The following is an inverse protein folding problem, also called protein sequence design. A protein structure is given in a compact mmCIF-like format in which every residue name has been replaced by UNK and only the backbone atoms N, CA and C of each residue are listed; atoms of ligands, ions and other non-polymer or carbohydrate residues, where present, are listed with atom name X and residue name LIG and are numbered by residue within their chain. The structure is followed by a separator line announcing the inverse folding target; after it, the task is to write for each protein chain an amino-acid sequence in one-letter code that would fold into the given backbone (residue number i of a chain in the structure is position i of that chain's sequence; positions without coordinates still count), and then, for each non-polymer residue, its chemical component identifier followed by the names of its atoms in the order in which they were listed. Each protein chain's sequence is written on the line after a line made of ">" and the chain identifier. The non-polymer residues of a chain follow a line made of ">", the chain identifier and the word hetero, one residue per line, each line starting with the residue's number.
data_IF_045483112033
#
_entry.id   IF_045483112033
#
_cell.length_a   1.000
_cell.length_b   1.000
_cell.length_c   1.000
_cell.angle_alpha   90.00
_cell.angle_beta   90.00
_cell.angle_gamma   90.00
#
_symmetry.space_group_name_H-M   'P 1'
#
loop_
_entity.id
_entity.type
_entity.pdbx_description
1 polymer ?
#
# COMPACT_ATOMS: atom_id res chain seq x y z
N UNK A 1 8.40 -31.33 -15.86
CA UNK A 1 8.55 -31.69 -15.04
C UNK A 1 8.03 -29.72 -14.24
N UNK A 2 7.64 -30.08 -12.92
CA UNK A 2 6.77 -28.82 -12.34
C UNK A 2 8.01 -27.95 -11.49
N UNK A 3 7.87 -27.54 -12.24
CA UNK A 3 8.99 -25.65 -11.59
C UNK A 3 8.73 -24.75 -10.60
N UNK A 4 8.97 -25.10 -9.12
CA UNK A 4 8.53 -24.68 -8.08
C UNK A 4 9.36 -23.18 -8.44
N UNK A 5 8.26 -22.19 -8.06
CA UNK A 5 8.79 -20.56 -7.92
C UNK A 5 10.61 -20.89 -7.10
N UNK A 6 11.27 -20.55 -8.29
CA UNK A 6 12.96 -19.85 -7.52
C UNK A 6 12.53 -18.46 -6.50
N UNK A 7 12.78 -19.37 -5.55
CA UNK A 7 13.55 -18.24 -4.04
C UNK A 7 14.87 -17.48 -4.26
N UNK A 8 14.88 -16.71 -5.78
CA UNK A 8 16.25 -16.05 -6.12
C UNK A 8 15.07 -14.16 -6.61
N UNK A 9 16.36 -13.65 -5.95
CA UNK A 9 15.91 -12.42 -6.69
C UNK A 9 16.39 -12.13 -7.82
N UNK A 10 14.97 -11.37 -8.44
CA UNK A 10 14.97 -11.93 -9.85
C UNK A 10 16.05 -11.15 -10.53
N UNK A 11 16.76 -9.71 -9.76
CA UNK A 11 17.37 -8.94 -10.23
C UNK A 11 18.76 -9.59 -10.62
N UNK A 12 19.07 -10.37 -9.53
CA UNK A 12 20.47 -11.38 -9.45
C UNK A 12 20.69 -12.38 -10.02
N UNK A 13 19.34 -13.13 -10.60
CA UNK A 13 19.00 -13.88 -11.31
C UNK A 13 19.29 -13.37 -13.19
N UNK A 14 18.97 -12.34 -13.16
CA UNK A 14 18.92 -11.91 -14.52
C UNK A 14 20.53 -10.96 -14.70
N UNK A 15 21.03 -10.77 -13.88
CA UNK A 15 22.66 -10.77 -13.93
C UNK A 15 24.04 -11.63 -14.20
N UNK A 16 23.40 -13.23 -13.46
CA UNK A 16 23.78 -14.36 -13.50
C UNK A 16 23.67 -14.58 -14.98
N UNK A 17 22.79 -14.63 -16.03
CA UNK A 17 21.93 -15.17 -16.61
C UNK A 17 22.77 -14.60 -17.67
N UNK A 18 22.53 -12.92 -17.88
CA UNK A 18 23.34 -11.73 -18.76
C UNK A 18 24.19 -12.09 -18.96
N UNK A 19 25.51 -12.13 -17.85
CA UNK A 19 26.75 -12.82 -17.79
C UNK A 19 26.83 -14.11 -18.46
N UNK A 20 26.24 -14.90 -18.26
CA UNK A 20 26.76 -16.81 -19.16
C UNK A 20 26.58 -15.92 -20.53
N UNK A 21 25.05 -15.69 -21.28
CA UNK A 21 24.41 -15.37 -22.07
C UNK A 21 25.69 -14.58 -23.02
N UNK A 22 26.64 -13.57 -22.10
CA UNK A 22 27.43 -12.57 -22.94
C UNK A 22 28.69 -13.90 -23.42
N UNK A 23 29.18 -14.45 -22.19
CA UNK A 23 30.10 -15.21 -22.34
C UNK A 23 29.92 -16.54 -23.32
N UNK A 24 28.65 -16.87 -23.39
CA UNK A 24 27.97 -17.82 -24.57
C UNK A 24 28.30 -17.53 -26.15
N UNK A 25 27.83 -15.83 -26.09
CA UNK A 25 27.93 -15.16 -27.57
C UNK A 25 29.50 -15.32 -27.57
N UNK A 26 30.00 -14.94 -26.90
CA UNK A 26 31.83 -14.52 -27.15
C UNK A 26 32.11 -15.76 -27.86
N UNK A 27 32.02 -16.41 -26.96
CA UNK A 27 32.56 -18.46 -27.58
C UNK A 27 31.95 -18.75 -28.81
N UNK A 28 30.71 -17.98 -29.89
CA UNK A 28 30.02 -18.42 -30.73
C UNK A 28 29.21 -19.73 -30.50
N UNK A 29 28.78 -19.80 -29.21
CA UNK A 29 28.23 -21.02 -28.71
C UNK A 29 26.48 -20.97 -29.82
N UNK A 30 26.14 -22.32 -30.21
CA UNK A 30 24.60 -21.61 -31.69
C UNK A 30 23.65 -22.56 -30.37
N UNK A 31 23.76 -22.46 -29.33
CA UNK A 31 22.81 -22.77 -28.34
C UNK A 31 22.05 -21.57 -27.41
N UNK A 32 22.73 -20.54 -27.80
CA UNK A 32 22.39 -19.38 -26.92
C UNK A 32 21.96 -18.32 -28.29
N UNK A 33 21.52 -18.92 -29.94
CA UNK A 33 21.49 -18.10 -30.74
C UNK A 33 19.93 -18.39 -31.19
N UNK A 34 19.17 -17.72 -32.22
CA UNK A 34 17.93 -18.51 -32.71
C UNK A 34 16.50 -18.14 -31.66
N UNK A 35 15.30 -18.35 -32.84
CA UNK A 35 14.60 -18.57 -31.87
C UNK A 35 14.08 -19.52 -31.00
N UNK A 36 14.80 -21.08 -30.46
CA UNK A 36 15.21 -21.90 -29.78
C UNK A 36 15.69 -21.69 -28.47
N UNK A 37 16.75 -20.66 -28.25
CA UNK A 37 17.46 -19.76 -27.01
C UNK A 37 16.38 -18.95 -26.66
N UNK A 38 15.74 -17.76 -27.54
CA UNK A 38 14.26 -16.88 -26.82
C UNK A 38 13.19 -17.67 -26.01
N UNK A 39 13.19 -18.99 -26.82
CA UNK A 39 11.63 -19.78 -26.28
C UNK A 39 12.07 -20.10 -24.97
N UNK A 40 12.96 -20.68 -24.46
CA UNK A 40 13.96 -21.12 -23.41
C UNK A 40 14.12 -20.33 -22.27
N UNK A 41 14.48 -18.82 -22.80
CA UNK A 41 14.73 -18.08 -22.10
C UNK A 41 13.04 -17.69 -20.99
N UNK A 42 12.34 -17.47 -22.35
CA UNK A 42 11.13 -16.73 -21.61
C UNK A 42 10.37 -17.73 -21.17
N UNK A 43 10.50 -19.33 -21.30
CA UNK A 43 10.06 -20.11 -20.65
C UNK A 43 10.71 -20.34 -18.92
N UNK A 44 11.78 -19.84 -18.44
CA UNK A 44 13.10 -19.58 -17.60
C UNK A 44 12.26 -18.93 -16.76
N UNK A 45 11.82 -17.20 -17.75
CA UNK A 45 11.60 -16.25 -17.03
C UNK A 45 9.87 -16.76 -16.43
N UNK A 46 9.42 -17.28 -17.31
CA UNK A 46 7.92 -17.56 -16.83
C UNK A 46 7.62 -18.41 -15.57
N UNK A 47 8.73 -19.40 -15.69
CA UNK A 47 8.63 -20.67 -14.35
C UNK A 47 8.87 -19.84 -13.18
N UNK A 48 10.13 -18.90 -13.20
CA UNK A 48 10.37 -18.42 -12.24
C UNK A 48 9.95 -17.24 -11.43
N UNK A 49 9.59 -15.83 -12.46
CA UNK A 49 9.57 -14.52 -12.14
C UNK A 49 8.21 -13.88 -12.38
N UNK A 50 7.94 -13.98 -13.59
CA UNK A 50 7.14 -13.23 -14.50
C UNK A 50 6.28 -13.86 -15.38
N UNK A 51 5.20 -14.97 -14.98
CA UNK A 51 4.68 -15.63 -15.79
C UNK A 51 3.62 -14.79 -16.40
N UNK A 52 2.87 -13.77 -17.08
CA UNK A 52 2.13 -13.13 -17.49
C UNK A 52 2.84 -12.48 -18.73
N UNK A 53 4.15 -12.02 -18.52
CA UNK A 53 5.07 -11.40 -19.50
C UNK A 53 5.70 -11.97 -20.46
N UNK A 54 6.49 -13.19 -19.47
CA UNK A 54 6.53 -14.74 -20.38
C UNK A 54 5.73 -15.05 -21.47
N UNK A 55 4.38 -15.05 -21.05
CA UNK A 55 3.35 -15.56 -21.96
C UNK A 55 3.21 -14.62 -22.92
N UNK A 56 2.96 -13.42 -22.56
CA UNK A 56 2.89 -12.51 -23.22
C UNK A 56 4.30 -12.58 -24.96
N UNK A 57 5.25 -12.38 -24.15
CA UNK A 57 6.50 -12.54 -25.05
C UNK A 57 6.53 -13.49 -26.25
N UNK A 58 6.40 -14.71 -25.32
CA UNK A 58 6.13 -16.00 -26.14
C UNK A 58 5.46 -16.22 -27.42
N UNK A 59 3.68 -15.34 -26.93
CA UNK A 59 2.94 -15.27 -27.93
C UNK A 59 3.44 -14.43 -29.01
N UNK A 60 4.33 -13.23 -28.65
CA UNK A 60 4.51 -12.52 -29.34
C UNK A 60 5.91 -13.22 -30.71
N UNK A 61 6.27 -14.07 -30.01
CA UNK A 61 7.44 -14.41 -30.92
C UNK A 61 6.82 -15.35 -32.06
N UNK A 62 5.98 -15.68 -31.22
CA UNK A 62 5.33 -17.15 -32.32
C UNK A 62 4.61 -16.26 -33.72
N UNK A 63 3.66 -14.85 -32.90
CA UNK A 63 3.32 -14.01 -34.08
C UNK A 63 4.16 -13.75 -35.28
N UNK A 64 5.95 -12.52 -34.62
CA UNK A 64 6.68 -12.52 -35.54
C UNK A 64 6.92 -14.09 -36.18
N UNK A 65 7.22 -14.76 -36.06
CA UNK A 65 7.61 -15.96 -36.61
C UNK A 65 6.76 -16.55 -37.63
N UNK A 66 5.29 -16.25 -38.03
CA UNK A 66 4.49 -16.42 -38.38
C UNK A 66 4.02 -15.44 -39.81
N UNK A 67 4.65 -13.98 -39.35
CA UNK A 67 4.66 -12.82 -40.31
C UNK A 67 5.75 -13.16 -40.62
N UNK A 68 6.19 -13.75 -40.63
CA UNK A 68 7.97 -13.61 -41.42
C UNK A 68 8.88 -12.17 -40.71
N UNK A 69 8.35 -11.52 -39.29
CA UNK A 69 9.13 -10.08 -39.53
C UNK A 69 10.48 -10.87 -38.57
N UNK A 70 10.88 -9.56 -38.44
CA UNK A 70 12.47 -9.47 -37.98
C UNK A 70 12.01 -9.73 -36.30
N UNK A 71 12.32 -11.15 -35.53
CA UNK A 71 11.94 -10.89 -34.47
C UNK A 71 13.45 -10.30 -33.27
N UNK A 72 12.86 -10.18 -32.39
CA UNK A 72 13.99 -9.45 -31.55
C UNK A 72 14.90 -10.24 -30.59
N UNK A 73 16.10 -9.79 -30.58
CA UNK A 73 17.02 -10.80 -30.48
C UNK A 73 16.85 -11.09 -28.94
N UNK A 74 17.79 -12.25 -28.48
CA UNK A 74 17.78 -12.94 -27.16
C UNK A 74 18.37 -11.83 -26.00
N UNK A 75 18.96 -10.68 -26.27
CA UNK A 75 19.41 -9.66 -25.60
C UNK A 75 18.46 -8.70 -25.38
N UNK A 76 17.68 -8.13 -26.67
CA UNK A 76 16.69 -7.34 -26.24
C UNK A 76 15.55 -7.80 -25.19
N UNK A 77 15.07 -8.96 -25.90
CA UNK A 77 13.90 -9.62 -24.94
C UNK A 77 14.16 -9.72 -23.10
N UNK A 78 16.09 -9.85 -23.22
CA UNK A 78 16.48 -9.84 -21.53
C UNK A 78 16.30 -8.75 -21.45
N UNK A 79 16.52 -7.33 -21.91
CA UNK A 79 16.46 -5.90 -21.56
C UNK A 79 14.76 -5.69 -21.34
N UNK A 80 13.76 -6.36 -22.02
CA UNK A 80 12.84 -6.14 -21.76
C UNK A 80 11.97 -6.77 -20.47
N UNK A 81 12.42 -7.85 -20.21
CA UNK A 81 12.43 -8.42 -18.80
C UNK A 81 12.93 -7.60 -17.45
N UNK A 82 14.14 -7.09 -18.08
CA UNK A 82 15.25 -6.41 -16.61
C UNK A 82 14.14 -5.22 -16.51
N UNK A 83 13.65 -4.44 -17.73
CA UNK A 83 12.99 -3.55 -17.41
C UNK A 83 11.79 -3.40 -16.59
N UNK A 84 10.81 -4.26 -17.03
CA UNK A 84 9.55 -4.90 -16.24
C UNK A 84 9.87 -5.21 -14.36
N UNK A 85 10.54 -5.99 -14.68
CA UNK A 85 11.33 -6.29 -13.20
C UNK A 85 11.68 -5.16 -12.42
N UNK A 86 12.39 -4.30 -12.94
CA UNK A 86 12.95 -2.98 -12.27
C UNK A 86 11.34 -2.04 -11.99
N UNK A 87 10.86 -2.24 -12.94
CA UNK A 87 9.49 -1.23 -12.62
C UNK A 87 8.33 -2.51 -11.82
N UNK A 88 8.13 -3.49 -12.00
CA UNK A 88 6.96 -3.90 -10.46
C UNK A 88 8.10 -3.62 -9.34
N UNK A 89 9.24 -3.77 -9.30
CA UNK A 89 10.05 -3.26 -7.91
C UNK A 89 9.41 -1.80 -7.40
N UNK A 90 9.58 -0.80 -8.21
CA UNK A 90 9.52 0.66 -8.12
C UNK A 90 7.54 0.44 -7.19
N UNK A 91 6.86 -0.04 -8.50
CA UNK A 91 5.60 -0.03 -7.82
C UNK A 91 4.93 -0.70 -6.77
N UNK A 92 5.59 -1.74 -6.46
CA UNK A 92 5.80 -2.11 -4.93
C UNK A 92 5.63 -1.13 -3.55
N UNK A 93 7.33 -0.99 -4.23
CA UNK A 93 7.63 0.16 -3.18
C UNK A 93 7.03 0.94 -2.48
N UNK A 94 6.13 2.36 -3.79
CA UNK A 94 4.92 3.01 -3.94
C UNK A 94 4.15 2.53 -3.20
N UNK A 95 3.20 1.25 -3.40
CA UNK A 95 2.03 0.56 -3.11
C UNK A 95 2.01 0.59 -1.46
N UNK A 96 3.40 0.31 -0.90
CA UNK A 96 3.76 0.08 0.19
C UNK A 96 4.35 1.45 1.71
N UNK A 97 4.50 2.95 0.61
CA UNK A 97 5.01 3.39 0.86
C UNK A 97 3.01 4.60 1.17
N UNK A 98 2.20 4.37 0.56
CA UNK A 98 0.55 4.16 0.56
C UNK A 98 0.04 3.71 2.09
N UNK A 99 0.68 2.54 2.45
CA UNK A 99 -0.10 1.57 3.34
C UNK A 99 0.58 2.07 4.88
N UNK A 100 1.74 3.12 4.95
CA UNK A 100 2.06 2.88 5.65
C UNK A 100 1.97 4.56 6.11
N UNK A 101 0.67 5.40 5.95
CA UNK A 101 0.11 6.62 6.52
C UNK A 101 -0.88 6.12 7.50
N UNK A 102 0.25 5.35 9.09
CA UNK A 102 -0.51 5.40 10.19
C UNK A 102 -1.41 6.33 10.57
N UNK A 103 -2.39 6.78 10.40
CA UNK A 103 -3.62 7.86 10.99
C UNK A 103 -3.22 8.11 12.16
N UNK A 104 -2.33 9.12 12.97
CA UNK A 104 -2.31 9.00 13.99
C UNK A 104 -4.08 10.08 14.96
N UNK A 105 -3.91 8.96 15.72
CA UNK A 105 -5.24 9.23 16.65
C UNK A 105 -4.83 10.72 16.91
N UNK A 106 -6.20 11.84 17.02
CA UNK A 106 -6.07 12.85 17.33
C UNK A 106 -5.65 13.16 19.12
N UNK A 107 -6.37 12.03 19.54
CA UNK A 107 -6.23 11.43 21.07
C UNK A 107 -4.57 11.11 21.98
N UNK A 108 -4.35 11.22 21.07
CA UNK A 108 -2.38 10.48 21.35
C UNK A 108 -1.85 11.47 22.22
N UNK A 109 -1.38 11.04 23.45
CA UNK A 109 -0.29 12.07 23.81
C UNK A 109 0.74 11.89 23.37
N UNK A 110 1.62 13.25 23.89
CA UNK A 110 3.51 12.78 22.68
C UNK A 110 3.94 11.52 23.29
N UNK A 111 4.07 10.79 22.74
CA UNK A 111 5.28 9.21 22.68
C UNK A 111 5.75 9.07 23.77
N UNK A 112 5.54 9.32 24.98
CA UNK A 112 6.18 8.21 26.38
C UNK A 112 5.10 6.97 26.80
N UNK A 113 4.29 6.78 25.95
CA UNK A 113 3.68 5.79 26.56
C UNK A 113 2.95 5.04 25.29
N UNK A 114 4.05 3.46 25.43
CA UNK A 114 3.36 2.68 24.72
C UNK A 114 2.42 1.70 24.71
N UNK A 115 1.30 2.07 23.94
CA UNK A 115 0.50 0.77 23.94
C UNK A 115 -0.68 0.75 25.11
N UNK A 116 -1.90 1.65 24.77
CA UNK A 116 -2.99 1.35 24.62
C UNK A 116 -3.81 3.03 24.44
N UNK A 117 -4.43 2.46 22.87
CA UNK A 117 -5.72 3.61 23.00
C UNK A 117 -6.52 3.16 23.97
N UNK A 118 -6.97 4.09 24.87
CA UNK A 118 -8.05 4.10 26.05
C UNK A 118 -9.16 4.50 25.29
N UNK A 119 -9.73 4.31 24.21
CA UNK A 119 -10.59 4.53 23.84
C UNK A 119 -11.26 3.27 22.83
N UNK A 120 -12.43 2.85 22.58
CA UNK A 120 -12.72 1.70 21.49
C UNK A 120 -12.49 2.61 20.19
N UNK A 121 -12.22 3.67 20.04
CA UNK A 121 -12.86 4.56 18.66
C UNK A 121 -11.38 4.16 17.53
N UNK A 122 -11.46 3.83 16.57
CA UNK A 122 -10.36 3.78 15.53
C UNK A 122 -9.88 5.19 15.18
N UNK A 123 -8.60 5.82 14.85
CA UNK A 123 -8.55 7.30 14.67
C UNK A 123 -8.71 7.88 13.80
N UNK A 124 -10.14 7.49 12.81
CA UNK A 124 -10.80 8.20 12.09
C UNK A 124 -11.97 8.47 12.73
N UNK A 125 -12.66 7.56 13.60
CA UNK A 125 -13.84 7.28 14.32
C UNK A 125 -13.29 8.83 15.98
N UNK A 126 -12.12 8.71 16.47
CA UNK A 126 -11.58 9.64 17.05
C UNK A 126 -11.42 10.92 16.65
N UNK A 127 -11.14 11.37 15.60
CA UNK A 127 -11.03 12.57 14.70
C UNK A 127 -12.59 13.08 14.45
N UNK A 128 -13.65 12.30 14.24
CA UNK A 128 -15.12 12.60 14.09
C UNK A 128 -15.41 12.87 15.71
N UNK A 129 -15.11 12.32 16.62
CA UNK A 129 -15.28 13.00 18.36
C UNK A 129 -14.44 14.31 18.14
N UNK A 130 -12.94 14.67 17.80
CA UNK A 130 -12.68 16.06 17.98
C UNK A 130 -13.47 17.09 17.33
N UNK A 131 -13.98 16.66 15.80
CA UNK A 131 -15.05 17.54 15.47
C UNK A 131 -16.17 18.20 15.80
N UNK A 132 -17.04 16.50 16.24
CA UNK A 132 -18.60 16.78 16.59
C UNK A 132 -18.11 17.94 18.03
N UNK A 133 -17.12 17.41 18.93
CA UNK A 133 -17.06 18.26 20.16
C UNK A 133 -16.55 19.64 20.12
N UNK A 134 -15.50 20.27 19.19
CA UNK A 134 -14.62 21.42 18.80
C UNK A 134 -15.10 22.27 18.12
N UNK A 135 -15.90 21.29 16.85
CA UNK A 135 -16.06 21.90 15.62
C UNK A 135 -14.64 22.47 14.43
N UNK A 136 -13.61 21.74 14.91
CA UNK A 136 -12.59 21.90 14.33
C UNK A 136 -11.67 20.19 14.56
N UNK A 137 -10.62 20.17 13.61
CA UNK A 137 -9.61 18.85 13.38
C UNK A 137 -8.08 19.93 12.90
N UNK A 138 -7.18 18.92 13.41
CA UNK A 138 -6.19 20.00 13.40
C UNK A 138 -5.18 19.20 12.33
N UNK A 139 -5.55 17.82 12.27
CA UNK A 139 -5.20 17.34 10.96
C UNK A 139 -5.95 17.84 9.55
N UNK A 140 -7.21 18.31 9.45
CA UNK A 140 -8.64 18.00 8.71
C UNK A 140 -9.52 19.33 8.92
N UNK A 141 -9.06 20.53 8.67
CA UNK A 141 -9.96 21.82 9.03
C UNK A 141 -10.91 21.95 8.39
N UNK A 142 -11.29 21.70 7.05
CA UNK A 142 -12.10 21.85 6.66
C UNK A 142 -12.98 20.72 6.50
N UNK A 143 -12.95 19.70 7.01
CA UNK A 143 -13.80 18.31 7.49
C UNK A 143 -14.92 18.70 8.11
N UNK A 144 -16.22 18.62 7.44
CA UNK A 144 -17.67 19.33 8.32
C UNK A 144 -18.10 17.98 8.66
N UNK A 145 -18.74 17.38 9.64
CA UNK A 145 -19.91 16.28 10.23
C UNK A 145 -21.06 16.57 9.91
N UNK A 146 -22.24 16.08 9.15
CA UNK A 146 -23.45 15.86 9.17
C UNK A 146 -24.00 16.17 10.75
N UNK A 147 -24.53 16.97 10.49
CA UNK A 147 -25.62 17.53 12.30
C UNK A 147 -25.57 16.08 12.69
N UNK A 148 -26.48 15.42 12.19
CA UNK A 148 -27.07 14.29 12.84
C UNK A 148 -26.19 13.48 13.33
N UNK A 149 -24.92 13.11 12.75
CA UNK A 149 -23.94 12.19 13.45
C UNK A 149 -22.95 13.38 14.53
N UNK A 150 -23.05 14.88 14.42
CA UNK A 150 -22.27 15.19 15.78
C UNK A 150 -23.79 14.98 16.99
N UNK A 151 -24.77 15.02 16.65
CA UNK A 151 -25.58 15.01 18.02
C UNK A 151 -25.65 13.47 18.35
N UNK A 152 -25.37 12.20 17.90
CA UNK A 152 -25.09 10.97 17.93
C UNK A 152 -23.69 10.71 18.89
N UNK A 153 -22.72 11.61 18.00
CA UNK A 153 -21.34 11.42 19.21
C UNK A 153 -21.50 11.87 20.22
N UNK A 154 -22.35 12.75 20.75
CA UNK A 154 -22.70 14.04 21.66
C UNK A 154 -23.62 13.29 22.56
N UNK A 155 -24.60 12.41 22.49
CA UNK A 155 -25.42 11.48 22.74
C UNK A 155 -24.26 10.32 23.58
N UNK A 156 -23.59 9.80 22.70
CA UNK A 156 -22.86 8.33 23.01
C UNK A 156 -21.63 8.89 24.53
N UNK A 157 -21.18 9.73 23.85
CA UNK A 157 -19.80 10.51 24.85
C UNK A 157 -20.66 10.18 25.82
N UNK A 158 -21.89 10.46 26.57
CA UNK A 158 -22.41 10.02 28.23
C UNK A 158 -22.53 9.35 28.61
N UNK A 159 -22.90 8.25 27.71
CA UNK A 159 -22.86 6.67 27.95
C UNK A 159 -22.03 6.42 29.06
N UNK A 160 -22.34 5.47 30.06
CA UNK A 160 -21.45 5.23 30.83
C UNK A 160 -20.36 4.31 30.66
N UNK A 161 -20.32 3.64 29.81
CA UNK A 161 -18.78 3.55 28.98
C UNK A 161 -17.89 4.09 28.51
N UNK A 162 -18.21 5.73 28.44
CA UNK A 162 -17.00 6.41 28.18
C UNK A 162 -17.24 7.41 29.29
N UNK A 163 -17.24 7.09 30.22
CA UNK A 163 -16.93 8.38 31.08
C UNK A 163 -15.51 8.58 31.70
N UNK A 164 -14.98 7.21 31.72
CA UNK A 164 -13.54 7.63 31.94
C UNK A 164 -12.72 8.62 31.01
N UNK A 165 -13.54 8.52 29.82
CA UNK A 165 -12.57 9.79 28.58
C UNK A 165 -13.06 11.51 28.84
N UNK A 166 -14.31 11.67 29.22
CA UNK A 166 -14.36 12.66 29.70
C UNK A 166 -13.25 13.63 30.28
N UNK A 167 -12.41 13.08 31.23
CA UNK A 167 -11.45 13.26 32.36
C UNK A 167 -10.38 14.02 30.67
N UNK A 168 -10.25 13.29 30.30
CA UNK A 168 -9.36 13.15 28.76
C UNK A 168 -9.52 14.10 28.10
N UNK A 169 -10.95 14.48 27.74
CA UNK A 169 -11.43 15.26 26.58
C UNK A 169 -11.27 16.79 27.12
N UNK A 170 -11.56 17.01 28.01
CA UNK A 170 -11.30 18.40 29.18
C UNK A 170 -9.79 18.47 29.17
N UNK A 171 -8.59 17.72 29.34
CA UNK A 171 -7.46 17.72 29.78
C UNK A 171 -6.87 18.12 28.30
N UNK A 172 -7.51 17.81 26.50
CA UNK A 172 -7.34 18.30 25.64
C UNK A 172 -7.76 19.33 25.28
N UNK A 173 -8.63 19.93 25.91
CA UNK A 173 -9.72 21.70 25.76
C UNK A 173 -10.42 20.76 24.61
N UNK A 174 -11.12 19.56 24.56
CA UNK A 174 -12.01 18.99 23.70
C UNK A 174 -13.31 19.40 24.23
N UNK A 175 -13.08 19.52 25.84
CA UNK A 175 -14.88 19.62 26.67
C UNK A 175 -14.42 20.68 27.44
N UNK A 176 -14.95 21.54 27.89
CA UNK A 176 -14.88 22.57 28.98
C UNK A 176 -15.76 21.65 30.34
N UNK A 177 -15.47 22.30 31.46
CA UNK A 177 -15.67 21.85 32.64
C UNK A 177 -17.25 21.66 33.10
N UNK A 178 -17.91 22.57 32.68
CA UNK A 178 -19.45 22.82 32.64
C UNK A 178 -20.16 21.18 31.85
N UNK A 179 -19.51 20.66 31.13
CA UNK A 179 -19.92 19.80 30.43
C UNK A 179 -20.26 18.23 31.18
N UNK A 180 -19.32 18.17 32.62
CA UNK A 180 -19.51 17.15 33.52
C UNK A 180 -20.68 16.87 33.74
N UNK A 181 -21.63 18.14 33.48
CA UNK A 181 -23.18 17.93 33.66
C UNK A 181 -24.10 17.77 32.53
N UNK A 182 -24.51 16.50 32.72
CA UNK A 182 -25.59 15.96 31.20
C UNK A 182 -26.54 17.27 31.21
N UNK A 183 -27.15 17.95 32.24
CA UNK A 183 -28.11 19.15 32.01
C UNK A 183 -27.49 20.34 31.30
N UNK A 184 -26.04 20.54 31.75
CA UNK A 184 -25.41 21.92 30.82
C UNK A 184 -25.11 21.49 29.91
N UNK A 185 -24.49 20.48 29.19
CA UNK A 185 -24.13 19.90 28.13
C UNK A 185 -25.80 19.90 27.20
N UNK A 186 -26.79 19.21 27.50
CA UNK A 186 -28.11 19.48 26.80
C UNK A 186 -28.43 20.85 26.25
N UNK A 187 -28.30 21.46 27.33
CA UNK A 187 -28.89 23.28 27.49
C UNK A 187 -27.51 24.03 25.52
N UNK A 188 -26.15 23.34 25.53
CA UNK A 188 -25.66 23.75 24.47
C UNK A 188 -26.13 23.10 22.99
N UNK A 189 -26.75 21.84 23.12
CA UNK A 189 -27.74 21.43 22.16
C UNK A 189 -28.70 21.73 21.56
N UNK A 190 -29.35 22.90 22.58
CA UNK A 190 -30.65 23.61 22.43
C UNK A 190 -30.69 25.01 21.70
N UNK A 191 -29.99 25.51 21.63
CA UNK A 191 -29.51 26.77 21.82
C UNK A 191 -28.28 26.56 20.05
N UNK A 192 -29.14 26.08 19.22
CA UNK A 192 -28.96 26.87 17.69
C UNK A 192 -30.15 26.49 16.83
#
# INVERSE_FOLDING_TARGET
>A
MHATLGRGDPLEWYNEWSLECSRAIAYNLPDVQGLPAIIDFLEAVGSKFLPSLAQHLLFQVMIDECLERASPTLTQYGNIVFFSTQQERSRSKEQNKNQRKSTKCPCQLPKNYQNRYSHPWDPEECRNVEIALTGKCIDQPNKKLPEKVIKEIKSKIHNPQFKHLIPKFVKKGWLTNDHKNKKAFLRDLLII
#
